data_IF_680418421893
#
_entry.id   IF_680418421893
#
_cell.length_a   1.000
_cell.length_b   1.000
_cell.length_c   1.000
_cell.angle_alpha   90.00
_cell.angle_beta   90.00
_cell.angle_gamma   90.00
#
_symmetry.space_group_name_H-M   'P 1'
#
loop_
_entity.id
_entity.type
_entity.pdbx_description
1 polymer ?
#
# COMPACT_ATOMS: atom_id res chain seq x y z
N UNK A 1 -0.51 -19.96 5.60
CA UNK A 1 -1.49 -19.40 4.91
C UNK A 1 -0.98 -17.87 4.33
N UNK A 2 -1.69 -17.54 3.00
CA UNK A 2 -1.38 -16.53 2.35
C UNK A 2 -2.43 -15.68 2.49
N UNK A 3 -1.64 -14.70 2.57
CA UNK A 3 -2.14 -12.94 2.99
C UNK A 3 -2.92 -12.99 1.05
N UNK A 4 -4.22 -12.08 0.95
CA UNK A 4 -4.51 -11.52 -0.39
C UNK A 4 -5.28 -10.02 -0.60
N UNK A 5 -6.01 -10.05 -0.14
CA UNK A 5 -6.88 -8.85 0.29
C UNK A 5 -7.10 -8.14 1.50
N UNK A 6 -7.89 -7.03 1.73
CA UNK A 6 -8.50 -6.59 2.73
C UNK A 6 -10.10 -5.93 2.47
N UNK A 7 -10.94 -6.66 2.78
CA UNK A 7 -12.23 -6.23 2.13
C UNK A 7 -12.50 -6.17 0.68
N UNK A 8 -12.33 -4.80 0.28
CA UNK A 8 -12.30 -4.23 -1.32
C UNK A 8 -10.73 -3.22 -1.38
N UNK A 9 -10.34 -3.66 -0.49
CA UNK A 9 -8.66 -2.75 -0.61
C UNK A 9 -7.23 -4.19 -1.02
N UNK A 10 -6.52 -3.31 -1.85
CA UNK A 10 -5.24 -4.35 -1.47
C UNK A 10 -4.50 -3.84 -0.34
N UNK A 11 -3.64 -5.11 -0.23
CA UNK A 11 -2.75 -4.71 1.36
C UNK A 11 -1.12 -4.94 1.00
N UNK A 12 -0.01 -3.77 1.67
CA UNK A 12 0.82 -3.40 1.27
C UNK A 12 1.61 -3.89 2.88
N UNK A 13 2.96 -4.25 2.89
CA UNK A 13 3.81 -4.80 4.15
C UNK A 13 5.28 -4.20 3.52
N UNK A 14 5.60 -3.14 5.10
CA UNK A 14 6.95 -2.29 4.34
C UNK A 14 7.89 -3.14 5.38
N UNK A 15 9.45 -3.70 4.86
CA UNK A 15 10.00 -4.50 5.61
C UNK A 15 11.42 -3.69 5.08
N UNK A 16 11.92 -2.71 6.27
CA UNK A 16 13.34 -1.98 5.55
C UNK A 16 12.74 -1.11 4.09
N UNK A 17 13.80 -1.28 3.64
CA UNK A 17 13.37 -0.73 2.33
C UNK A 17 12.59 -1.33 0.93
N UNK A 18 12.11 -2.38 1.14
CA UNK A 18 11.27 -3.31 0.56
C UNK A 18 9.58 -3.34 0.89
N UNK A 19 8.90 -2.86 0.12
CA UNK A 19 7.18 -3.02 0.25
C UNK A 19 6.79 -3.95 -0.28
N UNK A 20 6.15 -5.16 0.11
CA UNK A 20 5.80 -6.02 -0.36
C UNK A 20 4.23 -6.37 -0.49
N UNK A 21 3.75 -6.62 -1.84
CA UNK A 21 2.39 -7.08 -1.78
C UNK A 21 1.77 -8.15 -2.46
N UNK A 22 0.65 -8.65 -2.10
CA UNK A 22 0.48 -9.92 -3.06
C UNK A 22 0.27 -9.74 -4.48
N UNK A 23 0.76 -10.78 -5.57
CA UNK A 23 0.69 -10.46 -6.93
C UNK A 23 -0.69 -10.59 -7.18
N UNK A 24 -1.12 -10.20 -8.21
CA UNK A 24 -2.96 -10.10 -8.65
C UNK A 24 -2.73 -11.36 -9.98
N UNK A 25 -1.71 -12.33 -9.73
CA UNK A 25 -2.13 -13.34 -10.75
C UNK A 25 -2.68 -14.13 -11.02
N UNK A 26 -3.72 -14.02 -9.77
CA UNK A 26 -4.93 -14.92 -9.40
C UNK A 26 -6.68 -14.02 -8.73
N UNK A 27 -6.86 -14.47 -7.80
CA UNK A 27 -8.30 -13.98 -7.23
C UNK A 27 -7.99 -12.51 -6.75
N UNK A 28 -7.14 -11.56 -6.83
CA UNK A 28 -6.43 -10.37 -6.43
C UNK A 28 -7.04 -9.34 -7.52
N UNK A 29 -7.73 -8.54 -6.98
CA UNK A 29 -8.29 -7.28 -7.69
C UNK A 29 -6.70 -6.92 -8.24
N UNK A 30 -6.64 -6.33 -9.33
CA UNK A 30 -5.47 -5.37 -9.58
C UNK A 30 -6.17 -3.98 -9.63
N UNK A 31 -5.76 -3.39 -8.46
CA UNK A 31 -6.84 -2.23 -8.11
C UNK A 31 -5.58 -1.23 -8.74
N UNK A 32 -6.32 -0.09 -9.24
CA UNK A 32 -5.57 1.28 -10.03
C UNK A 32 -4.94 2.22 -8.75
N UNK A 33 -5.14 2.41 -7.47
CA UNK A 33 -4.81 2.84 -6.42
C UNK A 33 -3.51 2.01 -5.96
N UNK A 34 -3.46 0.73 -5.93
CA UNK A 34 -2.17 -0.32 -5.90
C UNK A 34 -1.39 0.17 -6.94
N UNK A 35 -2.07 -0.03 -8.11
CA UNK A 35 -0.54 0.51 -9.25
C UNK A 35 0.00 1.71 -8.92
N UNK A 36 -0.77 3.02 -8.79
CA UNK A 36 -0.28 4.41 -8.69
C UNK A 36 0.59 4.13 -7.40
N UNK A 37 0.48 3.39 -6.40
CA UNK A 37 1.15 3.51 -5.16
C UNK A 37 2.50 2.22 -5.29
N UNK A 38 2.24 1.49 -5.94
CA UNK A 38 3.82 0.95 -6.38
C UNK A 38 4.87 1.78 -7.18
N UNK A 39 4.31 2.76 -8.54
CA UNK A 39 5.00 3.76 -9.14
C UNK A 39 5.43 4.39 -8.59
N UNK A 40 4.49 5.23 -7.32
CA UNK A 40 5.45 5.81 -6.22
C UNK A 40 6.32 5.77 -5.68
N UNK A 41 6.42 4.71 -4.93
CA UNK A 41 7.30 3.73 -4.12
C UNK A 41 8.29 3.44 -5.15
N UNK A 42 8.37 3.19 -6.20
CA UNK A 42 9.73 2.73 -7.03
C UNK A 42 10.67 3.98 -7.19
N UNK A 43 9.17 5.32 -7.41
CA UNK A 43 9.97 6.75 -7.73
C UNK A 43 10.51 7.23 -6.74
N UNK A 44 10.37 7.04 -5.45
CA UNK A 44 10.95 7.22 -4.05
C UNK A 44 11.92 6.19 -3.71
N UNK A 45 12.62 5.51 -4.67
CA UNK A 45 13.73 4.39 -4.48
C UNK A 45 13.31 2.96 -3.29
N UNK A 46 12.16 2.95 -3.28
CA UNK A 46 11.55 1.73 -2.21
C UNK A 46 12.10 0.42 -3.39
N UNK A 47 12.69 -0.78 -3.03
CA UNK A 47 12.23 -1.93 -3.43
C UNK A 47 10.82 -2.30 -3.67
N UNK A 48 10.09 -2.68 -4.58
CA UNK A 48 8.82 -3.19 -4.48
C UNK A 48 8.65 -4.56 -5.07
N UNK A 49 7.82 -5.79 -4.35
CA UNK A 49 7.82 -7.02 -4.37
C UNK A 49 6.62 -7.19 -4.61
N UNK A 50 6.40 -7.75 -5.60
CA UNK A 50 4.53 -8.58 -6.34
C UNK A 50 4.57 -9.98 -6.35
N UNK A 51 4.67 -10.81 -5.06
CA UNK A 51 4.28 -12.20 -4.91
C UNK A 51 3.94 -12.74 -3.97
N UNK A 52 3.71 -14.23 -3.66
CA UNK A 52 2.50 -14.72 -2.76
C UNK A 52 3.40 -14.47 -1.28
N UNK A 53 2.71 -13.66 -0.31
CA UNK A 53 2.54 -13.55 0.77
C UNK A 53 2.38 -14.13 2.17
N UNK A 54 3.02 -15.23 2.31
CA UNK A 54 2.24 -15.75 4.29
C UNK A 54 2.31 -14.57 5.29
N UNK A 55 0.93 -15.26 5.48
CA UNK A 55 0.78 -14.57 6.80
C UNK A 55 2.09 -14.49 7.63
N UNK A 56 2.58 -15.07 8.21
CA UNK A 56 3.66 -15.27 9.03
C UNK A 56 5.07 -13.91 8.79
N UNK A 57 4.69 -13.21 7.65
CA UNK A 57 5.60 -12.72 7.46
C UNK A 57 5.18 -11.11 7.86
N UNK A 58 4.00 -10.72 8.27
CA UNK A 58 3.01 -10.12 8.65
C UNK A 58 4.04 -9.25 10.45
N UNK A 59 4.50 -10.41 11.02
CA UNK A 59 5.48 -10.43 11.95
C UNK A 59 7.02 -9.19 11.95
N UNK A 60 7.10 -9.67 10.61
CA UNK A 60 8.37 -8.91 10.09
C UNK A 60 8.23 -7.43 9.62
N UNK A 61 6.98 -7.07 9.02
CA UNK A 61 6.83 -5.67 8.65
C UNK A 61 6.96 -4.27 9.99
N UNK A 62 7.50 -3.68 9.32
CA UNK A 62 7.38 -2.14 10.17
C UNK A 62 6.23 -1.34 9.83
N UNK A 63 5.37 -1.36 8.78
CA UNK A 63 4.31 -0.68 9.12
C UNK A 63 3.31 -1.87 7.80
N UNK A 64 1.97 -2.11 8.19
CA UNK A 64 1.15 -2.64 7.26
C UNK A 64 0.26 -1.38 6.46
N UNK A 65 -0.05 -1.33 5.15
CA UNK A 65 -1.01 -0.33 4.70
C UNK A 65 -2.21 -0.69 3.70
N UNK A 66 -3.34 -0.33 3.52
CA UNK A 66 -4.45 -0.86 2.67
C UNK A 66 -4.27 -0.15 1.43
N UNK A 67 -4.66 0.08 -0.19
CA UNK A 67 -5.00 0.49 -1.08
C UNK A 67 -6.15 0.59 -1.39
N UNK A 68 -7.00 1.57 -2.07
CA UNK A 68 -8.36 1.37 -2.66
C UNK A 68 -8.78 2.84 -3.09
N UNK A 69 -9.88 2.91 -4.05
CA UNK A 69 -10.26 4.33 -4.54
C UNK A 69 -11.18 5.12 -3.63
N UNK A 70 -12.13 4.24 -2.70
CA UNK A 70 -12.49 4.83 -1.56
C UNK A 70 -11.78 4.78 -0.05
N UNK A 71 -10.44 3.65 -0.61
CA UNK A 71 -9.52 3.91 0.87
C UNK A 71 -8.82 4.84 0.77
N UNK A 72 -8.41 5.43 -0.37
CA UNK A 72 -6.90 5.98 -0.46
C UNK A 72 -6.15 4.83 0.26
N UNK A 73 -4.82 5.84 0.63
CA UNK A 73 -4.16 4.89 1.37
C UNK A 73 -3.98 5.27 2.35
N UNK A 74 -4.01 3.97 3.24
CA UNK A 74 -4.67 3.55 5.11
C UNK A 74 -3.68 3.30 5.58
N UNK A 75 -2.86 3.17 6.58
CA UNK A 75 -2.15 2.95 7.83
C UNK A 75 -3.21 1.40 8.18
N UNK A 76 -2.50 0.48 8.91
CA UNK A 76 -3.39 -1.03 9.37
C UNK A 76 -2.48 -0.59 10.77
N UNK A 77 -3.21 -0.53 11.50
CA UNK A 77 -3.15 -0.10 13.25
C UNK A 77 -2.52 -1.78 13.61
N UNK A 78 -3.17 -2.75 13.58
CA UNK A 78 -3.23 -4.20 14.15
C UNK A 78 -3.72 -5.24 12.92
N UNK A 79 -2.99 -6.18 13.33
CA UNK A 79 -3.81 -7.50 12.16
C UNK A 79 -3.68 -8.48 13.80
N UNK A 80 -5.33 -9.28 13.68
CA UNK A 80 -5.23 -10.24 14.49
C UNK A 80 -5.45 -11.54 13.65
N UNK A 81 -4.70 -12.65 13.52
CA UNK A 81 -4.18 -14.03 13.34
C UNK A 81 -4.00 -14.90 14.09
N UNK A 82 -5.26 -16.24 14.35
CA UNK A 82 -5.33 -17.45 15.27
C UNK A 82 -4.60 -16.68 16.41
N UNK A 83 -5.40 -16.29 17.18
CA UNK A 83 -5.73 -15.70 18.54
C UNK A 83 -4.52 -14.95 18.35
N UNK A 84 -3.54 -14.61 17.77
CA UNK A 84 -2.41 -13.31 17.55
C UNK A 84 -1.90 -12.17 17.16
N UNK A 85 -2.61 -10.98 18.06
CA UNK A 85 -2.70 -9.92 17.90
C UNK A 85 -1.31 -9.51 17.59
N UNK A 86 -1.09 -8.67 16.14
CA UNK A 86 0.04 -7.80 15.82
C UNK A 86 -0.17 -6.62 15.30
N UNK A 87 0.71 -5.46 16.45
CA UNK A 87 0.54 -4.07 16.38
C UNK A 87 1.90 -3.50 15.09
N UNK A 88 1.33 -2.64 14.75
CA UNK A 88 1.91 -1.49 13.64
C UNK A 88 2.22 -0.39 13.73
N UNK A 89 3.22 0.38 14.01
CA UNK A 89 3.22 1.78 14.06
C UNK A 89 1.90 2.73 12.96
N UNK A 90 1.39 3.81 13.54
CA UNK A 90 0.38 4.44 13.14
C UNK A 90 0.74 6.12 13.10
N UNK A 91 2.00 6.13 12.95
CA UNK A 91 2.70 7.75 13.40
C UNK A 91 2.95 8.64 12.23
N UNK A 92 3.05 10.20 12.47
CA UNK A 92 4.03 10.72 11.50
C UNK A 92 5.27 10.05 10.72
N UNK A 93 5.67 10.15 10.02
CA UNK A 93 6.73 10.43 8.92
C UNK A 93 7.08 8.46 8.42
N UNK A 94 5.98 7.94 8.06
CA UNK A 94 6.01 6.81 7.85
C UNK A 94 5.73 6.32 6.33
N UNK A 95 6.26 5.47 5.92
CA UNK A 95 6.36 5.28 4.64
C UNK A 95 4.57 5.47 3.58
N UNK A 96 4.20 5.05 4.57
CA UNK A 96 2.43 4.88 4.65
C UNK A 96 2.12 6.18 4.45
N UNK A 97 2.08 7.47 5.59
CA UNK A 97 1.91 8.73 5.04
C UNK A 97 2.88 9.75 3.91
N UNK A 98 3.50 8.70 3.59
CA UNK A 98 4.50 9.88 2.46
C UNK A 98 3.57 9.50 1.09
N UNK A 99 3.40 8.12 1.20
CA UNK A 99 2.72 7.57 -0.33
C UNK A 99 1.15 8.60 -0.31
N UNK A 100 0.44 8.37 1.16
CA UNK A 100 -0.89 8.95 1.02
C UNK A 100 -1.11 10.48 0.59
N UNK A 101 0.15 11.40 1.05
CA UNK A 101 0.42 12.70 0.76
C UNK A 101 0.90 12.86 -0.11
N UNK A 102 2.20 12.26 -0.88
CA UNK A 102 1.69 12.09 -2.90
C UNK A 102 0.53 12.33 -3.25
N UNK A 103 0.48 11.05 -3.59
CA UNK A 103 -0.57 10.43 -4.10
C UNK A 103 -2.13 11.70 -3.85
N UNK A 104 -2.44 12.01 -2.76
CA UNK A 104 -3.43 12.74 -2.67
C UNK A 104 -2.96 14.27 -2.52
N UNK A 105 -1.66 14.48 -2.98
CA UNK A 105 -1.17 16.17 -3.62
C UNK A 105 -1.31 15.82 -5.48
N UNK A 106 -1.18 15.20 -5.59
CA UNK A 106 -1.36 15.05 -7.18
C UNK A 106 -2.71 14.90 -7.51
N UNK A 107 -3.76 14.03 -6.52
CA UNK A 107 -4.93 13.78 -6.75
C UNK A 107 -5.78 15.38 -6.86
N UNK A 108 -5.22 16.06 -6.24
CA UNK A 108 -5.83 17.49 -5.60
C UNK A 108 -5.24 18.46 -6.33
N UNK A 109 -4.02 17.90 -7.18
CA UNK A 109 -3.16 18.98 -8.26
C UNK A 109 -2.42 19.69 -7.07
N UNK A 110 -2.07 20.11 -5.87
CA UNK A 110 -1.10 20.44 -5.32
C UNK A 110 -0.25 20.05 -5.42
N UNK A 111 0.71 18.83 -6.01
CA UNK A 111 1.31 17.93 -6.39
C UNK A 111 1.61 17.60 -7.49
N UNK A 112 2.62 18.46 -8.70
CA UNK A 112 2.65 17.90 -10.04
C UNK A 112 2.44 16.43 -10.22
N UNK A 113 1.29 16.65 -11.06
CA UNK A 113 1.50 14.68 -11.52
C UNK A 113 2.84 14.48 -12.92
N UNK A 114 3.98 13.62 -12.68
CA UNK A 114 4.60 13.62 -13.40
C UNK A 114 4.24 11.86 -14.74
N UNK A 115 3.05 11.69 -14.34
CA UNK A 115 2.63 10.33 -14.82
C UNK A 115 0.87 10.65 -15.55
N UNK A 116 0.44 11.86 -15.94
CA UNK A 116 -0.38 12.19 -16.45
C UNK A 116 -1.57 11.31 -16.15
N UNK A 117 -1.72 11.42 -15.27
CA UNK A 117 -2.86 10.74 -14.16
C UNK A 117 -4.25 11.77 -14.22
N UNK A 118 -3.69 12.96 -14.23
CA UNK A 118 -5.16 13.87 -13.98
C UNK A 118 -5.32 14.26 -15.27
N UNK A 119 -6.74 14.01 -15.78
CA UNK A 119 -7.58 14.34 -16.66
C UNK A 119 -8.17 16.12 -16.33
N UNK A 120 -8.22 16.88 -17.07
CA UNK A 120 -8.72 18.08 -16.46
C UNK A 120 -10.28 18.18 -17.27
N UNK A 121 -11.45 17.93 -16.93
CA UNK A 121 -12.77 18.11 -17.30
C UNK A 121 -13.22 19.74 -17.33
N UNK A 122 -13.80 19.58 -18.72
CA UNK A 122 -14.66 20.91 -18.96
C UNK A 122 -16.06 20.71 -18.27
#
# INVERSE_FOLDING_TARGET
KNIEEVSASNIFLVKGNTIVTPATNGTILEGITRKSVIELAIHLGYKVEERKVPVEELKEAAEVFCTGTATGVASVGSITFNNTRTEYKVKDGLVTQQLRSILVGIQTGSIQDPKDWVLQID
#
